data_IF_907292225174
#
_entry.id   IF_907292225174
#
_cell.length_a   1.000
_cell.length_b   1.000
_cell.length_c   1.000
_cell.angle_alpha   90.00
_cell.angle_beta   90.00
_cell.angle_gamma   90.00
#
_symmetry.space_group_name_H-M   'P 1'
#
loop_
_entity.id
_entity.type
_entity.pdbx_description
1 polymer ?
#
# COMPACT_ATOMS: atom_id res chain seq x y z
N UNK A 1 -7.36 11.13 5.15
CA UNK A 1 -7.88 9.65 4.59
C UNK A 1 -8.96 9.32 3.55
N UNK A 2 -8.57 8.53 2.85
CA UNK A 2 -9.59 8.46 1.54
C UNK A 2 -9.91 6.85 1.25
N UNK A 3 -11.37 6.70 2.46
CA UNK A 3 -11.56 4.94 1.74
C UNK A 3 -12.11 4.70 1.46
N UNK A 4 -12.78 5.63 0.05
CA UNK A 4 -13.03 5.05 -1.18
C UNK A 4 -11.61 4.88 -2.34
N UNK A 5 -10.55 4.67 -1.61
CA UNK A 5 -9.63 3.83 -2.74
C UNK A 5 -9.04 2.95 -2.12
N UNK A 6 -9.39 2.92 -0.60
CA UNK A 6 -9.14 1.59 0.29
C UNK A 6 -10.11 0.30 -0.14
N UNK A 7 -9.83 -0.70 -0.07
CA UNK A 7 -10.45 -2.38 -0.08
C UNK A 7 -10.62 -2.70 0.84
N UNK A 8 -11.85 -3.37 1.25
CA UNK A 8 -12.63 -3.48 2.06
C UNK A 8 -11.69 -4.45 3.62
N UNK A 9 -10.72 -5.07 2.74
CA UNK A 9 -10.02 -5.91 3.31
C UNK A 9 -8.86 -5.26 4.23
N UNK A 10 -8.41 -3.80 3.77
CA UNK A 10 -7.71 -2.82 4.22
C UNK A 10 -8.19 -2.14 5.32
N UNK A 11 -8.98 -1.94 5.41
CA UNK A 11 -10.22 -0.98 6.06
C UNK A 11 -10.29 -2.20 7.29
N UNK A 12 -10.61 -3.29 7.26
CA UNK A 12 -10.84 -4.36 8.27
C UNK A 12 -9.17 -4.16 9.13
N UNK A 13 -8.52 -4.47 8.51
CA UNK A 13 -7.06 -4.85 8.78
C UNK A 13 -6.77 -3.47 9.76
N UNK A 14 -6.58 -2.13 9.04
CA UNK A 14 -7.29 -1.13 10.31
C UNK A 14 -7.83 -0.77 11.14
N UNK A 15 -8.85 -1.06 10.99
CA UNK A 15 -9.73 -1.52 12.58
C UNK A 15 -8.82 -1.90 13.18
N UNK A 16 -8.69 -3.18 13.12
CA UNK A 16 -7.94 -4.16 14.45
C UNK A 16 -6.63 -4.05 14.92
N UNK A 17 -6.23 -3.14 13.76
CA UNK A 17 -4.46 -2.49 14.20
C UNK A 17 -4.51 -1.57 15.36
N UNK A 18 -4.10 -2.04 16.49
CA UNK A 18 -4.18 -0.45 17.57
C UNK A 18 -3.42 -0.05 17.30
N UNK A 19 -2.01 -0.13 16.94
CA UNK A 19 -0.84 0.65 16.32
C UNK A 19 -0.80 1.27 15.38
N UNK A 20 -1.01 2.54 15.33
CA UNK A 20 -1.57 2.97 13.96
C UNK A 20 -0.15 3.52 13.19
N UNK A 21 1.21 3.43 14.46
CA UNK A 21 2.58 3.79 14.05
C UNK A 21 3.26 2.76 13.12
N UNK A 22 3.18 1.39 13.43
CA UNK A 22 4.22 0.27 13.64
C UNK A 22 3.42 -0.68 12.06
N UNK A 23 4.71 -0.47 11.16
CA UNK A 23 4.68 -0.83 9.40
C UNK A 23 3.80 -2.70 9.75
N UNK A 24 2.98 -2.88 10.02
CA UNK A 24 2.15 -4.24 10.20
C UNK A 24 1.42 -4.86 8.85
N UNK A 25 1.38 -3.67 8.14
CA UNK A 25 -0.06 -3.81 6.69
C UNK A 25 1.20 -4.12 5.61
N UNK A 26 0.68 -5.12 5.15
CA UNK A 26 1.73 -5.29 3.78
C UNK A 26 0.60 -4.68 2.84
N UNK A 27 0.72 -3.99 1.79
CA UNK A 27 -0.39 -3.44 0.74
C UNK A 27 0.34 -3.20 -0.20
N UNK A 28 -0.74 -3.64 -1.24
CA UNK A 28 -0.64 -3.31 -2.97
C UNK A 28 -0.81 -2.16 -3.20
N UNK A 29 -0.19 -0.87 -3.54
CA UNK A 29 -0.19 0.68 -3.88
C UNK A 29 -0.55 0.14 -5.47
N UNK A 30 -1.53 0.53 -5.95
CA UNK A 30 -2.02 0.73 -7.15
C UNK A 30 -1.84 2.39 -7.51
N UNK A 31 -0.90 2.55 -9.06
CA UNK A 31 -0.61 4.13 -9.32
C UNK A 31 -1.39 4.43 -10.64
N UNK A 32 -1.51 5.74 -10.79
CA UNK A 32 -1.52 5.71 -12.16
C UNK A 32 -0.50 5.41 -13.14
N UNK A 33 -0.40 4.85 -14.35
CA UNK A 33 0.71 4.94 -15.10
C UNK A 33 1.70 5.91 -15.43
N UNK A 34 2.41 6.12 -15.07
CA UNK A 34 3.55 6.94 -15.26
C UNK A 34 3.47 7.92 -13.58
N UNK A 35 4.31 7.24 -12.16
CA UNK A 35 4.16 8.00 -11.20
C UNK A 35 5.26 9.06 -11.78
N UNK A 36 5.49 10.22 -10.96
CA UNK A 36 6.90 11.13 -11.38
C UNK A 36 7.72 10.74 -10.03
N UNK A 37 9.11 11.21 -10.34
CA UNK A 37 10.19 10.97 -8.93
C UNK A 37 9.61 11.37 -7.38
N UNK A 38 8.91 12.65 -7.36
CA UNK A 38 8.19 12.54 -5.52
C UNK A 38 7.82 11.69 -5.57
N UNK A 39 6.58 10.43 -6.24
CA UNK A 39 5.86 9.63 -5.84
C UNK A 39 6.89 8.51 -5.90
N UNK A 40 7.86 8.19 -6.51
CA UNK A 40 8.76 7.42 -6.19
C UNK A 40 10.16 7.49 -5.16
N UNK A 41 10.02 9.11 -4.20
CA UNK A 41 10.88 9.36 -3.28
C UNK A 41 9.94 8.65 -2.21
N UNK A 42 8.72 9.03 -1.95
CA UNK A 42 7.58 8.68 -1.02
C UNK A 42 7.36 6.90 -1.23
N UNK A 43 7.30 6.36 -2.58
CA UNK A 43 7.49 5.14 -2.38
C UNK A 43 8.69 4.50 -1.16
N UNK A 44 10.04 4.87 -1.98
CA UNK A 44 11.01 4.84 -1.13
C UNK A 44 10.94 4.71 0.38
N UNK A 45 10.15 5.93 0.73
CA UNK A 45 10.36 6.55 2.08
C UNK A 45 9.49 5.22 3.13
N UNK A 46 8.74 4.70 1.97
CA UNK A 46 7.31 3.60 2.70
C UNK A 46 8.76 2.10 2.79
N UNK A 47 9.49 1.98 2.34
CA UNK A 47 10.13 0.80 2.48
C UNK A 47 9.95 0.20 0.93
N UNK A 48 9.65 0.81 -0.09
CA UNK A 48 8.71 -0.31 -1.28
C UNK A 48 10.35 -0.17 -2.51
N UNK A 49 10.50 -1.00 -2.22
CA UNK A 49 11.71 -1.45 -3.49
C UNK A 49 11.30 -2.37 -4.34
N UNK A 50 12.42 -2.08 -5.64
CA UNK A 50 12.05 -2.50 -6.82
C UNK A 50 11.23 -1.57 -7.51
N UNK A 51 10.82 -0.34 -6.98
CA UNK A 51 9.97 0.83 -8.26
C UNK A 51 10.27 1.00 -9.44
N UNK A 52 9.40 0.55 -10.75
CA UNK A 52 9.76 0.17 -11.83
C UNK A 52 8.92 1.32 -12.41
N UNK A 53 9.64 2.10 -13.54
CA UNK A 53 8.06 3.35 -14.18
C UNK A 53 6.95 2.32 -15.02
N UNK A 54 7.84 0.94 -15.50
CA UNK A 54 6.70 -0.28 -16.41
C UNK A 54 5.61 -0.91 -15.47
N UNK A 55 6.02 -0.38 -14.01
CA UNK A 55 4.94 -0.66 -13.15
C UNK A 55 3.86 0.19 -12.59
N UNK A 56 2.47 -0.51 -12.62
CA UNK A 56 1.54 0.45 -12.02
C UNK A 56 1.38 -0.09 -10.73
N UNK A 57 1.93 -1.22 -9.97
CA UNK A 57 1.74 -2.08 -8.81
C UNK A 57 2.89 -1.95 -8.05
N UNK A 58 2.96 -1.61 -6.89
CA UNK A 58 3.66 -1.86 -5.90
C UNK A 58 3.60 -2.44 -4.47
N UNK A 59 4.01 -3.17 -3.84
CA UNK A 59 4.06 -3.88 -2.73
C UNK A 59 4.95 -3.04 -1.77
N UNK A 60 4.25 -2.87 -0.27
CA UNK A 60 5.23 -2.32 0.74
C UNK A 60 4.74 -2.81 2.01
N UNK A 61 5.39 -2.85 3.24
CA UNK A 61 4.67 -2.95 4.44
C UNK A 61 4.87 -1.49 5.52
N UNK A 62 3.49 -0.83 4.63
CA UNK A 62 3.57 0.26 5.75
C UNK A 62 2.62 0.63 7.08
N UNK A 63 2.60 1.26 7.56
CA UNK A 63 1.56 1.70 8.93
C UNK A 63 0.19 2.18 8.87
N UNK A 64 -0.56 2.06 9.64
CA UNK A 64 -1.95 2.28 8.96
C UNK A 64 -2.24 4.04 9.01
N UNK A 65 -1.16 4.74 9.41
CA UNK A 65 -0.83 5.91 9.30
C UNK A 65 -0.76 6.47 7.93
N UNK A 66 0.92 5.64 7.67
CA UNK A 66 1.54 5.51 6.15
C UNK A 66 0.14 5.58 5.07
N UNK A 67 -1.04 4.22 5.39
CA UNK A 67 -1.93 3.98 4.20
C UNK A 67 -3.30 5.30 4.14
N UNK A 68 -3.02 5.70 5.32
CA UNK A 68 -3.89 7.29 5.06
C UNK A 68 -3.26 8.35 4.45
N UNK A 69 -1.82 8.62 4.41
CA UNK A 69 -0.97 10.01 3.55
C UNK A 69 -1.02 9.38 2.06
N UNK A 70 -0.75 7.92 1.84
CA UNK A 70 -1.36 7.46 0.69
C UNK A 70 -2.55 7.46 -0.11
N UNK A 71 -3.84 7.28 0.73
CA UNK A 71 -5.01 7.29 0.25
C UNK A 71 -5.26 8.62 -0.13
N UNK A 72 -4.55 9.46 0.71
CA UNK A 72 -4.67 11.03 0.26
C UNK A 72 -3.86 11.52 -0.90
N UNK A 73 -2.96 10.43 -1.61
CA UNK A 73 -2.42 11.24 -2.76
C UNK A 73 -3.00 11.18 -4.28
N UNK A 74 -2.52 12.06 -4.99
CA UNK A 74 -3.37 12.06 -6.57
C UNK A 74 -3.14 11.02 -6.97
N UNK A 75 -1.86 10.52 -7.36
CA UNK A 75 -1.25 9.28 -7.89
C UNK A 75 -1.84 8.36 -7.28
N UNK A 76 -2.16 7.56 -6.22
CA UNK A 76 -2.79 6.69 -5.65
C UNK A 76 -3.69 6.35 -6.54
N UNK A 77 -4.42 5.11 -7.19
CA UNK A 77 -5.26 5.07 -7.74
C UNK A 77 -6.18 4.41 -7.01
N UNK A 78 -5.65 3.39 -6.06
CA UNK A 78 -6.69 2.30 -5.46
C UNK A 78 -5.08 1.77 -4.41
N UNK A 79 -5.70 1.56 -3.11
CA UNK A 79 -5.04 0.73 -2.12
C UNK A 79 -5.32 -0.73 -1.90
N UNK A 80 -4.80 -1.93 -1.60
CA UNK A 80 -5.68 -2.88 -1.59
C UNK A 80 -4.51 -3.72 -0.58
N UNK A 81 -5.28 -4.35 0.43
CA UNK A 81 -3.96 -4.91 1.25
C UNK A 81 -3.85 -6.42 0.44
N UNK A 82 -2.31 -7.14 0.46
CA UNK A 82 -1.79 -7.98 0.23
C UNK A 82 -1.53 -8.82 0.99
N UNK A 83 -3.01 -9.22 1.10
CA UNK A 83 -3.45 -10.47 1.58
C UNK A 83 -2.39 -11.96 1.66
N UNK A 84 -2.25 -12.32 2.81
CA UNK A 84 -0.37 -13.04 2.45
C UNK A 84 -0.93 -14.17 2.12
N UNK A 85 -0.71 -14.46 0.51
CA UNK A 85 -0.54 -15.30 -0.18
C UNK A 85 -0.18 -16.84 0.62
N UNK A 86 -0.83 -16.85 1.87
CA UNK A 86 -0.12 -18.71 2.34
C UNK A 86 -0.55 -19.88 0.94
N UNK A 87 1.00 -19.29 0.90
CA UNK A 87 0.87 -21.00 -0.27
C UNK A 87 0.61 -22.18 0.21
N UNK A 88 -0.39 -22.69 -0.52
CA UNK A 88 -0.83 -23.96 0.30
C UNK A 88 -0.21 -24.29 -0.56
N UNK A 89 1.07 -25.10 0.67
CA UNK A 89 1.87 -25.96 0.12
C UNK A 89 1.23 -27.46 -0.15
N UNK A 90 1.29 -27.66 -1.31
CA UNK A 90 0.03 -28.92 -1.71
C UNK A 90 1.34 -30.32 -1.28
N UNK A 91 0.42 -30.91 -0.50
CA UNK A 91 0.71 -32.14 -0.06
C UNK A 91 0.87 -33.00 -1.29
#
# INVERSE_FOLDING_TARGET
MNFSKLDTALILALKKTQDQSEPCLVVFIHTQSAIDSAAIAVLEGFGVSGITAKRDVFTATVSPNAVSQLSEQPWVKYLRLSQELRLVSGD
#
